data_IF_065048950976
#
_entry.id   IF_065048950976
#
_cell.length_a   1.000
_cell.length_b   1.000
_cell.length_c   1.000
_cell.angle_alpha   90.00
_cell.angle_beta   90.00
_cell.angle_gamma   90.00
#
_symmetry.space_group_name_H-M   'P 1'
#
loop_
_entity.id
_entity.type
_entity.pdbx_description
1 polymer ?
#
# COMPACT_ATOMS: atom_id res chain seq x y z
N UNK A 1 3.04 18.51 21.46
CA UNK A 1 2.53 18.67 20.35
C UNK A 1 2.22 17.05 19.63
N UNK A 2 1.13 16.73 18.68
CA UNK A 2 0.98 16.15 17.85
C UNK A 2 2.38 15.71 16.86
N UNK A 3 3.17 14.77 16.53
CA UNK A 3 3.89 13.90 15.68
C UNK A 3 3.36 14.56 14.15
N UNK A 4 4.07 15.48 13.55
CA UNK A 4 3.61 15.45 11.96
C UNK A 4 4.07 14.55 11.07
N UNK A 5 2.85 14.65 9.99
CA UNK A 5 3.46 13.41 8.44
C UNK A 5 2.59 14.35 7.67
N UNK A 6 2.91 14.29 6.18
CA UNK A 6 2.95 14.64 4.99
C UNK A 6 2.06 13.18 4.44
N UNK A 7 0.91 12.85 3.80
CA UNK A 7 0.50 12.39 2.64
C UNK A 7 0.19 12.94 1.16
N UNK A 8 1.42 11.95 0.43
CA UNK A 8 1.49 12.68 -0.80
C UNK A 8 0.91 12.00 -1.68
N UNK A 9 0.07 12.09 -2.47
CA UNK A 9 -1.21 11.32 -3.37
C UNK A 9 -2.43 10.45 -2.75
N UNK A 10 -3.29 11.16 -2.81
CA UNK A 10 -4.94 10.67 -1.94
C UNK A 10 -5.65 10.22 -2.70
N UNK A 11 -4.86 8.80 -3.72
CA UNK A 11 -5.69 8.02 -4.06
C UNK A 11 -6.38 7.09 -3.28
N UNK A 12 -7.16 6.03 -3.99
CA UNK A 12 -7.61 4.60 -2.94
C UNK A 12 -6.75 4.54 -1.86
N UNK A 13 -5.85 4.37 -2.42
CA UNK A 13 -4.57 4.08 -1.32
C UNK A 13 -3.96 4.68 -0.08
N UNK A 14 -3.98 6.02 -0.85
CA UNK A 14 -3.47 6.53 0.27
C UNK A 14 -4.23 8.10 0.64
N UNK A 15 -5.71 8.21 0.46
CA UNK A 15 -6.78 8.61 1.60
C UNK A 15 -6.72 7.62 2.77
N UNK A 16 -7.24 6.09 2.34
CA UNK A 16 -7.00 5.05 3.72
C UNK A 16 -6.05 5.60 4.49
N UNK A 17 -4.98 5.45 4.43
CA UNK A 17 -3.43 5.65 5.10
C UNK A 17 -3.89 6.86 5.73
N UNK A 18 -3.72 8.34 4.88
CA UNK A 18 -4.15 9.32 5.96
C UNK A 18 -5.26 9.84 7.14
N UNK A 19 -6.37 9.16 6.54
CA UNK A 19 -7.27 9.33 7.48
C UNK A 19 -7.18 8.52 8.65
N UNK A 20 -6.45 6.55 8.59
CA UNK A 20 -6.12 6.10 9.72
C UNK A 20 -5.10 6.71 10.38
N UNK A 21 -3.77 7.59 9.82
CA UNK A 21 -3.26 8.49 10.74
C UNK A 21 -3.57 9.61 11.44
N UNK A 22 -4.75 9.95 10.91
CA UNK A 22 -5.42 10.98 11.34
C UNK A 22 -6.25 10.35 12.69
N UNK A 23 -6.74 9.67 12.45
CA UNK A 23 -7.62 8.98 13.59
C UNK A 23 -7.39 8.28 14.73
N UNK A 24 -5.73 7.89 14.29
CA UNK A 24 -4.64 7.66 15.19
C UNK A 24 -4.04 8.78 16.11
N UNK A 25 -4.72 9.78 15.62
CA UNK A 25 -4.18 11.11 16.44
C UNK A 25 -3.15 12.01 15.88
N UNK A 26 -2.40 11.56 14.76
CA UNK A 26 -1.69 12.25 14.42
C UNK A 26 -2.08 13.78 13.79
N UNK A 27 -1.05 14.81 13.20
CA UNK A 27 -1.10 15.61 12.87
C UNK A 27 -0.90 15.57 11.34
N UNK A 28 -2.05 14.93 10.16
CA UNK A 28 -1.89 14.53 9.11
C UNK A 28 -2.25 15.83 7.96
N UNK A 29 -1.10 15.96 7.53
CA UNK A 29 -1.22 17.28 6.25
C UNK A 29 -1.12 16.48 5.20
N UNK A 30 -2.31 16.77 4.12
CA UNK A 30 -2.81 15.93 2.85
C UNK A 30 -2.54 16.81 1.64
N UNK A 31 -2.01 16.49 0.74
CA UNK A 31 -1.89 16.34 -0.63
C UNK A 31 -1.96 16.10 -1.67
N UNK A 32 -2.38 16.20 -2.99
CA UNK A 32 -2.40 15.59 -3.73
C UNK A 32 -2.62 16.56 -5.33
N UNK A 33 -2.79 16.49 -6.19
CA UNK A 33 -2.62 17.44 -7.27
C UNK A 33 -4.19 17.89 -7.96
N UNK A 34 -5.12 17.39 -7.49
CA UNK A 34 -6.88 17.24 -7.21
C UNK A 34 -7.57 18.00 -6.10
N UNK A 35 -7.17 18.81 -6.56
CA UNK A 35 -7.65 19.83 -5.59
C UNK A 35 -9.10 19.03 -4.66
N UNK A 36 -10.28 18.28 -5.33
CA UNK A 36 -11.30 17.53 -4.54
C UNK A 36 -10.99 16.99 -3.45
N UNK A 37 -9.59 16.72 -4.16
CA UNK A 37 -8.91 15.09 -2.93
C UNK A 37 -8.50 15.40 -1.45
N UNK A 38 -8.04 16.83 -1.73
CA UNK A 38 -7.60 17.69 -0.69
C UNK A 38 -8.36 18.06 -0.06
N UNK A 39 -9.58 18.76 -0.82
CA UNK A 39 -10.80 19.09 0.01
C UNK A 39 -11.85 18.16 0.86
N UNK A 40 -11.46 17.09 0.75
CA UNK A 40 -12.40 15.75 1.51
C UNK A 40 -11.51 15.35 2.44
N UNK A 41 -9.89 15.58 2.20
CA UNK A 41 -9.26 15.18 3.50
C UNK A 41 -9.73 16.19 4.54
N UNK A 42 -10.10 17.50 4.12
CA UNK A 42 -9.93 18.72 5.00
C UNK A 42 -11.34 18.37 5.59
N UNK A 43 -11.99 18.22 5.07
CA UNK A 43 -13.60 17.63 5.21
C UNK A 43 -13.61 16.54 6.79
N UNK A 44 -12.57 15.47 6.66
CA UNK A 44 -12.37 14.50 7.56
C UNK A 44 -11.31 15.46 8.21
N UNK A 45 -10.74 16.75 8.82
CA UNK A 45 -10.46 17.26 9.71
C UNK A 45 -8.65 17.02 9.67
N UNK A 46 -8.06 16.67 8.71
CA UNK A 46 -6.89 16.71 8.38
C UNK A 46 -6.37 18.25 7.62
N UNK A 47 -5.23 18.65 7.51
CA UNK A 47 -4.62 19.78 7.36
C UNK A 47 -4.21 19.55 5.68
N UNK A 48 -5.34 20.81 5.15
CA UNK A 48 -4.75 20.70 3.98
C UNK A 48 -3.64 21.40 3.15
N UNK A 49 -3.13 21.12 2.11
CA UNK A 49 -2.19 21.53 1.56
C UNK A 49 -2.42 21.65 -0.08
N UNK A 50 -2.91 22.72 -0.47
CA UNK A 50 -2.47 22.85 -2.03
C UNK A 50 -1.69 22.66 -2.84
N UNK A 51 -0.77 22.85 -2.46
CA UNK A 51 0.54 23.17 -3.12
C UNK A 51 1.66 22.52 -2.53
N UNK A 52 3.07 22.02 -2.39
CA UNK A 52 4.35 21.52 -2.03
C UNK A 52 5.12 22.22 -0.99
N UNK A 53 4.95 23.85 -1.11
CA UNK A 53 5.36 24.98 -0.37
C UNK A 53 4.04 25.05 0.96
N UNK A 54 2.96 24.82 1.01
CA UNK A 54 1.89 24.53 1.68
C UNK A 54 1.78 23.31 2.75
N UNK A 55 2.53 22.32 2.10
CA UNK A 55 3.44 21.12 3.13
C UNK A 55 3.77 21.65 3.77
N UNK A 56 5.32 21.98 3.71
CA UNK A 56 6.36 22.24 3.72
C UNK A 56 5.92 23.54 5.30
N UNK A 57 5.37 24.27 4.84
CA UNK A 57 4.72 25.60 5.55
C UNK A 57 4.07 25.01 6.80
N UNK A 58 3.33 23.75 6.69
CA UNK A 58 2.72 23.26 7.85
C UNK A 58 3.19 22.39 8.57
N UNK A 59 4.46 21.90 8.18
CA UNK A 59 5.76 21.97 9.41
C UNK A 59 6.46 22.95 10.55
N UNK A 60 6.14 24.49 10.04
CA UNK A 60 6.18 25.00 10.94
C UNK A 60 7.87 24.61 11.65
N UNK A 61 8.91 24.31 10.71
CA UNK A 61 10.38 23.93 10.92
C UNK A 61 10.27 22.80 11.87
N UNK A 62 9.24 21.63 12.26
CA UNK A 62 9.39 20.42 12.39
C UNK A 62 10.10 19.74 11.35
N UNK A 63 11.13 18.60 11.96
CA UNK A 63 11.49 17.83 10.92
C UNK A 63 10.23 17.53 9.67
N UNK A 64 10.55 17.42 8.40
CA UNK A 64 9.31 17.20 7.49
C UNK A 64 9.54 15.49 7.58
N UNK A 65 8.32 14.64 7.14
CA UNK A 65 8.35 13.17 7.10
C UNK A 65 7.08 13.24 5.76
N UNK A 66 7.57 12.78 4.74
CA UNK A 66 6.77 12.72 3.35
C UNK A 66 6.40 11.24 3.33
N UNK A 67 5.18 10.71 3.40
CA UNK A 67 4.26 9.61 3.03
C UNK A 67 4.13 9.52 1.43
N UNK A 68 4.86 9.07 0.77
CA UNK A 68 4.51 9.32 -1.19
C UNK A 68 3.40 7.93 -1.25
N UNK A 69 2.31 8.35 -1.58
CA UNK A 69 1.38 7.05 -2.16
C UNK A 69 1.18 7.65 -3.47
N UNK A 70 2.49 7.15 -4.63
CA UNK A 70 2.21 7.63 -6.11
C UNK A 70 2.64 6.63 -6.98
N UNK A 71 1.86 6.80 -7.95
CA UNK A 71 2.27 5.83 -9.21
C UNK A 71 3.41 5.60 -9.18
N UNK A 72 4.15 4.83 -10.44
CA UNK A 72 5.49 4.14 -10.31
C UNK A 72 5.86 5.46 -11.26
N UNK A 73 5.05 5.34 -12.11
CA UNK A 73 5.60 6.43 -13.32
C UNK A 73 6.16 7.52 -12.60
N UNK A 74 5.04 8.21 -11.66
CA UNK A 74 5.26 9.66 -11.41
C UNK A 74 6.09 9.76 -10.33
N UNK A 75 6.84 8.28 -9.51
CA UNK A 75 7.38 8.75 -8.30
C UNK A 75 9.15 9.20 -8.84
N UNK A 76 9.86 9.25 -9.79
CA UNK A 76 11.12 9.96 -9.91
C UNK A 76 11.10 11.63 -10.17
N UNK A 77 9.96 11.50 -10.82
CA UNK A 77 9.79 13.41 -11.04
C UNK A 77 9.47 13.87 -9.47
N UNK A 78 7.95 13.22 -8.67
CA UNK A 78 7.85 13.87 -8.00
C UNK A 78 9.18 14.02 -6.97
N UNK A 79 9.94 12.88 -6.88
CA UNK A 79 11.05 12.47 -5.78
C UNK A 79 11.71 14.15 -6.14
N UNK A 80 12.34 14.28 -7.01
CA UNK A 80 13.13 15.16 -7.86
C UNK A 80 12.88 16.52 -7.08
N UNK A 81 11.21 16.88 -7.44
CA UNK A 81 10.93 18.09 -7.10
C UNK A 81 10.90 18.04 -5.60
N UNK A 82 10.76 17.46 -4.76
CA UNK A 82 10.32 17.24 -3.11
C UNK A 82 12.26 17.12 -2.59
N UNK A 83 13.29 16.76 -3.32
CA UNK A 83 14.20 16.99 -3.08
C UNK A 83 14.91 18.29 -3.21
N UNK A 84 14.50 18.87 -4.42
CA UNK A 84 14.75 20.33 -4.47
C UNK A 84 14.25 20.90 -2.82
N UNK A 85 13.13 21.10 -2.38
CA UNK A 85 11.95 21.78 -1.69
C UNK A 85 12.15 21.11 -0.07
N UNK A 86 12.95 20.13 -0.01
CA UNK A 86 12.40 19.65 1.60
C UNK A 86 13.87 20.08 2.51
N UNK A 87 14.03 20.47 3.45
CA UNK A 87 15.10 20.62 4.30
C UNK A 87 16.19 19.58 4.98
N UNK A 88 17.11 19.66 4.57
CA UNK A 88 18.25 18.41 5.48
C UNK A 88 17.37 18.18 6.37
N UNK A 89 18.04 16.56 6.35
CA UNK A 89 17.36 15.96 7.67
C UNK A 89 15.91 15.34 7.24
N UNK A 90 15.25 15.80 6.47
CA UNK A 90 14.06 14.81 6.16
C UNK A 90 13.89 13.61 5.74
N UNK A 91 12.56 13.05 6.00
CA UNK A 91 12.29 11.63 6.19
C UNK A 91 11.35 11.09 4.33
N UNK A 92 11.51 10.75 3.81
CA UNK A 92 10.66 10.19 2.87
C UNK A 92 10.64 8.91 2.24
N UNK A 93 9.12 8.70 2.51
CA UNK A 93 8.63 6.99 2.80
C UNK A 93 8.11 7.17 1.32
N UNK A 94 8.88 6.09 0.48
CA UNK A 94 8.23 5.29 -0.67
C UNK A 94 7.03 4.25 -0.19
N UNK A 95 6.38 4.42 -0.01
CA UNK A 95 5.00 3.62 0.18
C UNK A 95 4.24 2.77 -1.12
N UNK A 96 4.68 2.70 -2.25
CA UNK A 96 4.25 2.27 -3.11
C UNK A 96 4.57 1.27 -3.57
N UNK A 97 4.22 0.69 -4.78
CA UNK A 97 4.68 -0.87 -5.79
C UNK A 97 5.71 -0.71 -6.44
N UNK A 98 7.05 -0.03 -5.67
CA UNK A 98 8.01 0.49 -6.43
C UNK A 98 9.04 -1.04 -6.99
N UNK A 99 9.78 -0.97 -8.03
CA UNK A 99 10.99 -1.91 -8.17
C UNK A 99 12.28 -1.22 -7.02
N UNK A 100 12.03 -2.63 -6.53
CA UNK A 100 13.58 -2.11 -5.23
C UNK A 100 14.71 -1.93 -5.82
N UNK A 101 15.25 -2.42 -6.88
CA UNK A 101 16.61 -2.08 -7.56
C UNK A 101 16.32 -0.56 -8.19
N UNK A 102 15.29 -0.05 -8.77
CA UNK A 102 15.45 1.59 -8.25
C UNK A 102 15.32 2.66 -7.24
N UNK A 103 14.55 1.64 -5.93
CA UNK A 103 14.55 1.95 -4.64
C UNK A 103 15.74 2.40 -4.16
N UNK A 104 16.69 1.50 -4.38
CA UNK A 104 18.52 1.65 -3.74
C UNK A 104 19.02 2.53 -4.38
N UNK A 105 19.00 2.81 -5.94
CA UNK A 105 19.36 4.43 -6.64
C UNK A 105 18.15 5.71 -6.03
N UNK A 106 17.29 5.62 -5.69
CA UNK A 106 16.54 7.15 -5.06
C UNK A 106 17.14 7.03 -4.24
N UNK A 107 17.66 5.74 -3.03
CA UNK A 107 17.99 5.70 -1.29
C UNK A 107 19.28 7.08 -1.43
N UNK A 108 20.51 6.05 -2.56
CA UNK A 108 21.81 7.42 -3.06
C UNK A 108 21.31 8.30 -3.48
N UNK A 109 20.42 9.11 -4.30
CA UNK A 109 19.97 9.89 -4.26
C UNK A 109 19.78 11.12 -3.24
N UNK A 110 18.66 10.64 -2.44
CA UNK A 110 18.40 11.59 -1.10
C UNK A 110 19.08 11.32 -0.68
N UNK A 111 20.08 10.28 -0.09
CA UNK A 111 21.19 10.35 0.90
C UNK A 111 21.95 12.01 0.74
N UNK A 112 22.64 12.23 -1.01
CA UNK A 112 23.58 12.87 -1.44
C UNK A 112 22.83 14.51 -0.90
N UNK A 113 21.53 14.56 -0.90
CA UNK A 113 21.00 15.66 -0.36
C UNK A 113 21.17 16.24 1.03
N UNK A 114 20.99 14.89 1.75
CA UNK A 114 21.37 14.78 3.35
C UNK A 114 19.47 14.56 3.78
N UNK A 115 19.21 13.83 3.39
CA UNK A 115 17.59 13.41 3.55
C UNK A 115 17.88 11.87 3.80
N UNK A 116 16.82 10.88 4.47
CA UNK A 116 16.73 9.89 3.93
C UNK A 116 15.85 9.18 3.53
N UNK A 117 15.81 7.78 2.47
CA UNK A 117 14.36 7.26 2.05
C UNK A 117 14.57 5.47 2.60
N UNK A 118 13.22 5.83 2.89
CA UNK A 118 12.21 4.48 2.79
C UNK A 118 11.41 3.84 2.40
N UNK A 119 11.36 2.69 2.27
CA UNK A 119 10.84 1.95 1.31
C UNK A 119 9.73 1.32 2.22
N UNK A 120 8.86 0.96 2.23
CA UNK A 120 7.56 0.64 3.03
C UNK A 120 6.92 -0.22 1.81
N UNK A 121 6.64 -1.43 1.62
CA UNK A 121 5.79 -2.17 0.74
C UNK A 121 4.60 -2.80 1.72
N UNK A 122 3.44 -2.17 1.28
CA UNK A 122 2.46 -2.01 1.99
C UNK A 122 1.55 -3.64 1.10
N UNK A 123 0.71 -4.27 2.37
CA UNK A 123 -0.36 -4.97 1.26
C UNK A 123 -1.78 -4.61 2.29
N UNK A 124 -2.71 -5.54 1.75
CA UNK A 124 -4.12 -5.39 2.44
C UNK A 124 -4.87 -4.68 1.81
N UNK A 125 -4.76 -3.85 1.06
CA UNK A 125 -5.68 -3.20 -0.36
C UNK A 125 -6.36 -1.93 0.70
N UNK A 126 -7.50 -2.04 -0.03
CA UNK A 126 -8.73 -1.10 0.32
C UNK A 126 -9.56 -2.06 2.06
N UNK A 127 -8.81 -3.32 2.15
CA UNK A 127 -9.54 -3.72 3.93
C UNK A 127 -8.72 -3.20 4.50
N UNK A 128 -7.28 -2.84 4.47
CA UNK A 128 -6.25 -2.08 5.45
C UNK A 128 -6.62 -1.43 6.07
N UNK A 129 -7.41 -0.23 5.55
CA UNK A 129 -7.98 0.68 6.98
C UNK A 129 -8.97 -0.09 7.72
N UNK A 130 -9.66 -0.84 7.56
CA UNK A 130 -10.69 -2.20 8.53
C UNK A 130 -9.29 -2.25 9.58
N UNK A 131 -8.78 -3.54 8.53
CA UNK A 131 -8.72 -4.34 9.11
C UNK A 131 -6.62 -4.54 9.66
N UNK A 132 -6.41 -3.51 9.36
CA UNK A 132 -4.74 -2.87 9.41
C UNK A 132 -3.73 -3.20 8.45
N UNK A 133 -3.19 -2.90 7.98
CA UNK A 133 -1.74 -2.71 6.92
C UNK A 133 -0.92 -3.82 7.06
N UNK A 134 -0.02 -4.80 6.02
CA UNK A 134 1.10 -5.66 6.91
C UNK A 134 2.11 -4.72 5.89
N UNK A 135 2.94 -4.34 6.24
CA UNK A 135 4.11 -3.45 6.05
C UNK A 135 5.32 -3.85 6.03
N UNK A 136 6.15 -3.85 5.27
CA UNK A 136 7.42 -4.37 4.50
C UNK A 136 8.39 -2.93 4.91
N UNK A 137 9.60 -3.12 5.65
CA UNK A 137 9.88 -1.61 5.54
C UNK A 137 11.92 -1.69 5.11
N UNK A 138 12.21 -1.02 4.60
CA UNK A 138 13.90 -1.34 4.22
C UNK A 138 14.17 0.10 4.06
N UNK A 139 15.63 0.80 4.77
CA UNK A 139 16.40 1.72 4.66
C UNK A 139 16.76 2.09 5.51
N UNK A 140 17.13 3.20 6.19
CA UNK A 140 18.10 3.36 7.30
C UNK A 140 17.37 3.10 8.61
N UNK A 141 17.95 2.01 9.84
CA UNK A 141 17.30 1.59 10.98
C UNK A 141 16.64 2.88 11.99
N UNK A 142 17.55 4.09 11.55
CA UNK A 142 17.30 5.29 12.68
C UNK A 142 16.24 5.90 11.99
N UNK A 143 15.98 6.17 10.86
CA UNK A 143 14.76 6.44 10.14
C UNK A 143 13.47 5.35 10.24
N UNK A 144 13.53 4.66 10.31
CA UNK A 144 13.00 3.25 10.89
C UNK A 144 11.80 3.54 12.39
N UNK A 145 12.66 3.71 13.40
CA UNK A 145 12.10 4.36 14.56
C UNK A 145 11.74 5.06 14.52
N UNK A 146 12.22 6.43 13.63
CA UNK A 146 11.75 7.81 13.48
C UNK A 146 9.95 7.74 12.64
N UNK A 147 9.98 6.84 12.10
CA UNK A 147 8.34 6.13 11.74
C UNK A 147 7.38 5.51 12.39
N UNK A 148 8.06 4.82 13.09
CA UNK A 148 7.17 3.32 13.64
C UNK A 148 5.94 3.77 14.19
N UNK A 149 5.59 4.92 15.15
CA UNK A 149 4.77 5.41 15.09
C UNK A 149 3.78 5.46 14.22
N UNK A 150 3.75 5.77 13.24
CA UNK A 150 2.68 5.87 12.33
C UNK A 150 2.36 4.38 11.85
N UNK A 151 3.68 3.04 11.46
CA UNK A 151 3.53 2.00 11.01
C UNK A 151 2.46 1.21 12.53
N UNK A 152 2.47 1.66 13.53
CA UNK A 152 1.68 1.30 14.76
C UNK A 152 0.58 1.49 14.47
N UNK A 153 0.17 2.98 14.22
CA UNK A 153 -0.94 3.22 13.91
C UNK A 153 -1.78 2.48 12.49
N UNK A 154 -1.19 2.47 11.30
CA UNK A 154 -1.33 1.68 10.60
C UNK A 154 -1.66 0.21 10.20
N UNK A 155 -0.90 -0.08 11.01
CA UNK A 155 -1.00 -1.76 11.88
C UNK A 155 -2.15 -2.64 12.00
N UNK A 156 -2.74 -1.44 13.19
CA UNK A 156 -4.01 -1.65 13.74
C UNK A 156 -5.27 -2.46 12.92
N UNK A 157 -6.32 -2.56 13.48
CA UNK A 157 -6.53 -4.05 14.40
C UNK A 157 -5.10 -5.04 14.06
N UNK A 158 -5.02 -5.61 13.34
CA UNK A 158 -4.78 -6.88 12.59
C UNK A 158 -3.38 -7.31 11.68
N UNK A 159 -3.20 -6.28 10.67
CA UNK A 159 -1.93 -5.70 10.28
C UNK A 159 -0.59 -5.88 11.48
N UNK A 160 0.69 -5.83 10.62
CA UNK A 160 1.65 -5.91 10.83
C UNK A 160 2.91 -5.17 10.20
N UNK A 161 3.76 -4.72 10.87
CA UNK A 161 5.12 -4.44 10.51
C UNK A 161 6.44 -4.49 10.74
N UNK A 162 7.33 -4.94 10.46
CA UNK A 162 8.55 -5.59 10.38
C UNK A 162 9.80 -4.88 9.23
N UNK A 163 10.94 -4.24 9.85
CA UNK A 163 11.95 -3.66 9.48
C UNK A 163 13.28 -5.00 8.58
N UNK A 164 13.02 -4.90 7.67
CA UNK A 164 13.78 -5.94 7.24
C UNK A 164 15.39 -5.83 6.11
N UNK A 165 15.88 -4.48 6.53
CA UNK A 165 17.01 -4.39 6.55
C UNK A 165 17.40 -2.71 5.61
N UNK A 166 18.51 -2.56 4.62
CA UNK A 166 19.04 -1.94 4.10
C UNK A 166 18.07 -1.30 3.04
N UNK A 167 18.01 -0.15 2.22
CA UNK A 167 17.23 0.40 0.97
C UNK A 167 17.08 -1.01 0.15
N UNK A 168 15.72 -0.92 -0.45
CA UNK A 168 14.90 -2.05 -1.45
C UNK A 168 14.63 -3.33 -0.82
N UNK A 169 14.69 -3.21 0.61
CA UNK A 169 14.68 -4.94 1.17
C UNK A 169 13.01 -4.49 1.19
N UNK A 170 12.47 -3.55 1.89
CA UNK A 170 11.18 -3.73 2.14
C UNK A 170 10.18 -3.60 0.45
N UNK A 171 10.70 -2.87 0.05
CA UNK A 171 9.91 -3.25 -1.69
C UNK A 171 10.73 -4.75 -2.47
N UNK A 172 11.73 -5.67 -1.85
CA UNK A 172 11.50 -6.78 -2.19
C UNK A 172 11.30 -7.73 -1.50
N UNK A 173 10.63 -7.67 -0.12
CA UNK A 173 9.35 -8.69 0.49
C UNK A 173 7.93 -8.52 0.13
N UNK A 174 8.13 -7.23 -0.18
CA UNK A 174 6.50 -7.06 -0.84
C UNK A 174 6.81 -7.75 -2.33
N UNK A 175 7.72 -7.43 -3.68
CA UNK A 175 7.62 -7.97 -4.53
C UNK A 175 7.39 -9.49 -4.68
N UNK A 176 8.31 -10.27 -3.66
CA UNK A 176 8.26 -11.42 -3.02
C UNK A 176 6.83 -12.01 -2.40
N UNK A 177 6.16 -11.20 -1.84
CA UNK A 177 4.31 -11.18 -1.11
C UNK A 177 3.65 -11.82 -2.48
N UNK A 178 4.00 -10.47 -3.52
CA UNK A 178 2.73 -10.52 -4.89
C UNK A 178 3.39 -11.50 -5.34
N UNK A 179 4.67 -12.10 -5.84
CA UNK A 179 4.79 -13.49 -6.46
C UNK A 179 4.27 -14.64 -5.84
N UNK A 180 4.21 -14.71 -4.62
CA UNK A 180 2.80 -16.11 -3.72
C UNK A 180 1.83 -16.22 -3.70
N UNK A 181 1.22 -14.55 -3.56
CA UNK A 181 -0.20 -14.65 -3.96
C UNK A 181 -0.36 -14.62 -5.17
N UNK A 182 0.29 -14.23 -6.06
CA UNK A 182 -0.15 -14.84 -7.84
C UNK A 182 -0.03 -16.37 -7.73
N UNK A 183 0.75 -17.15 -7.42
CA UNK A 183 1.17 -18.95 -7.42
C UNK A 183 -0.12 -19.24 -6.73
N UNK A 184 -0.39 -18.59 -5.72
CA UNK A 184 -2.10 -19.13 -4.95
C UNK A 184 -3.10 -19.06 -5.30
N UNK A 185 -3.19 -17.38 -5.73
CA UNK A 185 -4.50 -17.50 -7.34
C UNK A 185 -4.51 -18.29 -8.29
N UNK A 186 -3.27 -18.76 -8.73
CA UNK A 186 -3.34 -20.08 -9.82
C UNK A 186 -3.89 -21.11 -9.40
N UNK A 187 -3.29 -21.58 -8.30
CA UNK A 187 -3.49 -22.72 -7.30
C UNK A 187 -5.16 -22.96 -6.89
N UNK A 188 -5.36 -22.23 -6.86
CA UNK A 188 -6.93 -21.93 -6.32
C UNK A 188 -7.72 -22.22 -7.90
N UNK A 189 -7.29 -21.16 -8.77
CA UNK A 189 -7.98 -21.08 -9.69
C UNK A 189 -8.47 -22.49 -10.25
N UNK A 190 -7.16 -23.16 -10.77
CA UNK A 190 -6.61 -24.66 -10.92
C UNK A 190 -7.31 -25.77 -10.17
N UNK A 191 -8.03 -25.71 -8.80
CA UNK A 191 -8.79 -26.57 -8.14
C UNK A 191 -10.14 -26.52 -8.24
N UNK A 192 -10.52 -25.17 -8.18
CA UNK A 192 -11.68 -24.94 -8.67
C UNK A 192 -12.25 -25.11 -10.47
N UNK A 193 -11.56 -24.82 -11.21
CA UNK A 193 -11.53 -25.36 -12.58
C UNK A 193 -11.55 -26.74 -12.35
N UNK A 194 -10.87 -27.64 -12.05
CA UNK A 194 -11.33 -29.41 -11.68
C UNK A 194 -12.26 -29.55 -11.54
N UNK A 195 -12.86 -28.87 -10.53
CA UNK A 195 -14.33 -29.01 -9.52
C UNK A 195 -15.22 -29.20 -11.06
N UNK A 196 -15.04 -27.86 -11.30
CA UNK A 196 -16.51 -27.28 -12.54
C UNK A 196 -16.07 -28.73 -13.59
N UNK A 197 -15.03 -28.31 -14.87
CA UNK A 197 -14.99 -29.54 -15.67
C UNK A 197 -14.88 -30.64 -15.64
N UNK A 198 -14.52 -31.41 -14.29
CA UNK A 198 -14.65 -32.62 -13.65
C UNK A 198 -15.64 -34.04 -14.14
N UNK A 199 -15.63 -34.98 -13.83
CA UNK A 199 -16.66 -36.04 -14.32
C UNK A 199 -17.96 -35.85 -13.50
N UNK A 200 -17.47 -35.49 -12.32
CA UNK A 200 -18.85 -34.88 -11.15
C UNK A 200 -19.89 -33.44 -11.74
N UNK A 201 -20.77 -33.65 -11.96
CA UNK A 201 -21.44 -32.31 -12.79
C UNK A 201 -22.38 -31.28 -12.21
N UNK A 202 -22.80 -30.95 -12.07
CA UNK A 202 -23.25 -29.60 -11.00
C UNK A 202 -23.06 -29.43 -9.90
N UNK A 203 -21.08 -29.62 -9.17
CA UNK A 203 -20.57 -29.02 -8.45
C UNK A 203 -21.27 -27.73 -8.08
N UNK A 204 -21.29 -27.43 -6.63
CA UNK A 204 -21.61 -26.12 -6.12
C UNK A 204 -20.41 -25.23 -5.80
N UNK A 205 -19.28 -24.50 -6.84
CA UNK A 205 -18.24 -24.22 -6.09
C UNK A 205 -18.24 -23.39 -5.12
N UNK A 206 -19.21 -22.68 -4.99
CA UNK A 206 -19.38 -21.52 -3.62
C UNK A 206 -19.53 -22.58 -2.34
N UNK A 207 -20.20 -23.87 -2.45
CA UNK A 207 -20.53 -24.45 -1.06
C UNK A 207 -19.20 -25.52 -1.10
N UNK A 208 -18.11 -25.94 -2.22
CA UNK A 208 -16.96 -26.28 -2.24
C UNK A 208 -16.00 -25.67 -1.51
N UNK A 209 -15.82 -24.17 -1.47
CA UNK A 209 -14.80 -23.31 -1.22
C UNK A 209 -15.68 -22.92 0.30
N UNK A 210 -17.08 -22.72 0.81
CA UNK A 210 -17.48 -22.19 1.98
C UNK A 210 -16.60 -23.74 3.11
N UNK A 211 -17.01 -24.94 2.50
CA UNK A 211 -15.97 -26.08 3.19
C UNK A 211 -14.71 -25.95 3.85
N UNK A 212 -13.75 -25.62 2.52
CA UNK A 212 -12.49 -25.47 2.54
C UNK A 212 -12.21 -24.38 3.58
N UNK A 213 -13.22 -22.91 3.96
CA UNK A 213 -12.97 -22.22 5.03
C UNK A 213 -12.84 -22.18 6.32
N UNK A 214 -13.71 -23.78 6.58
CA UNK A 214 -13.90 -24.42 8.04
C UNK A 214 -12.43 -25.77 8.54
N UNK A 215 -11.74 -24.92 8.71
CA UNK A 215 -10.57 -25.90 9.05
C UNK A 215 -10.06 -26.66 8.29
N UNK A 216 -9.67 -26.59 7.23
CA UNK A 216 -9.00 -27.44 6.30
C UNK A 216 -7.66 -26.93 6.03
N UNK A 217 -6.88 -27.79 5.21
CA UNK A 217 -5.59 -27.29 5.10
C UNK A 217 -5.18 -25.96 4.04
N UNK A 218 -6.53 -25.89 3.38
CA UNK A 218 -6.01 -24.42 2.62
C UNK A 218 -6.91 -23.51 2.78
N UNK A 219 -7.18 -23.32 4.13
CA UNK A 219 -8.52 -22.04 4.82
C UNK A 219 -7.79 -21.04 4.53
N UNK A 220 -8.01 -19.54 3.71
CA UNK A 220 -6.72 -18.47 3.63
C UNK A 220 -8.28 -17.65 2.88
N UNK A 221 -7.86 -16.28 3.24
CA UNK A 221 -8.34 -15.14 2.37
C UNK A 221 -8.60 -15.31 1.18
N UNK A 222 -7.73 -15.83 0.21
CA UNK A 222 -7.65 -15.68 -1.07
C UNK A 222 -9.20 -17.10 -1.38
N UNK A 223 -8.99 -18.02 -0.72
CA UNK A 223 -10.27 -19.09 -0.88
C UNK A 223 -11.79 -18.07 -0.66
N UNK A 224 -11.84 -17.38 0.46
CA UNK A 224 -12.77 -16.57 0.94
C UNK A 224 -13.19 -15.49 0.18
N UNK A 225 -12.04 -14.81 -0.84
CA UNK A 225 -12.62 -14.06 -1.45
C UNK A 225 -13.22 -14.92 -3.06
N UNK A 226 -12.31 -16.29 -3.15
CA UNK A 226 -12.98 -16.56 -4.76
C UNK A 226 -14.51 -17.48 -4.02
N UNK A 227 -14.48 -17.94 -3.20
CA UNK A 227 -15.85 -18.04 -2.57
C UNK A 227 -16.81 -17.18 -3.18
N UNK A 228 -16.74 -16.37 -2.31
CA UNK A 228 -17.55 -14.77 -2.20
C UNK A 228 -17.92 -14.90 -3.73
N UNK A 229 -16.84 -14.39 -4.51
CA UNK A 229 -17.00 -14.38 -5.87
C UNK A 229 -17.98 -15.44 -6.19
N UNK A 230 -17.56 -16.85 -6.49
CA UNK A 230 -18.67 -17.69 -7.11
C UNK A 230 -19.80 -17.67 -6.68
N UNK A 231 -20.29 -17.22 -4.73
CA UNK A 231 -21.51 -17.02 -4.74
C UNK A 231 -22.28 -15.96 -5.18
N UNK A 232 -21.70 -15.06 -5.41
CA UNK A 232 -22.23 -13.93 -6.24
C UNK A 232 -22.55 -13.96 -7.76
N UNK A 233 -21.53 -14.83 -8.20
CA UNK A 233 -21.33 -14.95 -9.92
C UNK A 233 -21.29 -16.62 -10.10
N UNK A 234 -21.93 -17.12 -10.07
CA UNK A 234 -21.48 -18.83 -10.05
C UNK A 234 -21.05 -19.37 -11.39
N UNK A 235 -21.49 -18.44 -12.55
CA UNK A 235 -20.59 -18.59 -13.82
C UNK A 235 -19.56 -17.94 -14.09
N UNK A 236 -19.00 -16.58 -13.27
CA UNK A 236 -17.94 -16.11 -13.37
C UNK A 236 -18.39 -15.28 -14.96
N UNK A 237 -19.73 -14.54 -15.21
CA UNK A 237 -20.25 -14.24 -16.24
C UNK A 237 -19.40 -12.52 -16.20
N UNK A 238 -19.00 -12.57 -17.37
CA UNK A 238 -18.40 -11.10 -17.12
C UNK A 238 -17.45 -10.31 -16.85
N UNK A 239 -16.92 -11.55 -16.26
CA UNK A 239 -15.57 -11.13 -15.07
C UNK A 239 -14.07 -11.45 -16.31
N UNK A 240 -13.78 -10.76 -17.18
CA UNK A 240 -12.88 -10.48 -17.89
C UNK A 240 -11.91 -9.37 -17.18
N UNK A 241 -10.52 -9.39 -17.10
CA UNK A 241 -9.75 -9.00 -16.73
C UNK A 241 -8.82 -8.73 -18.43
N UNK A 242 -9.61 -8.25 -19.78
CA UNK A 242 -9.44 -8.65 -20.98
C UNK A 242 -8.65 -7.19 -20.93
N UNK A 243 -7.76 -7.03 -20.64
CA UNK A 243 -6.30 -6.38 -21.51
C UNK A 243 -6.54 -7.36 -22.64
N UNK A 244 -6.85 -7.27 -24.06
CA UNK A 244 -6.79 -7.84 -25.30
C UNK A 244 -5.30 -8.31 -25.48
N UNK A 245 -5.76 -9.72 -25.55
CA UNK A 245 -4.31 -10.65 -26.60
C UNK A 245 -4.92 -10.49 -27.71
N UNK A 246 -6.02 -9.71 -28.22
CA UNK A 246 -5.81 -10.07 -29.62
C UNK A 246 -5.92 -8.95 -30.74
N UNK A 247 -4.04 -8.30 -30.34
CA UNK A 247 -3.86 -7.56 -31.55
C UNK A 247 -2.49 -8.40 -31.71
N UNK A 248 -2.71 -9.06 -33.14
CA UNK A 248 -1.79 -9.16 -34.12
C UNK A 248 -1.37 -7.80 -34.31
#
# INVERSE_FOLDING_TARGET
>A
MSKKIAVIGLGKMGSQVARKLHEGGFAVIAHNRSKESVDEAKGLGMIPAYSKEEVLSAFAGEKVILWLMLPHESMEEELDIWLSLVPKGSILVDAGNSDFRLTRKRAEKVAGTGSTLMDVGTSGGIWGYKNGFSMMCGGEKNAFQEIEDFLKVLAKPEGDYQYFGQSGAGHFVKMTHNAIEYGMMESLAEGYRLLKDGPYKNIDLAKAGEVWQHHSVITSWLNELCRDALKENPELEGTYSSQDLSTT
#
